data_IF_931857728789
#
_entry.id   IF_931857728789
#
_cell.length_a   1.000
_cell.length_b   1.000
_cell.length_c   1.000
_cell.angle_alpha   90.00
_cell.angle_beta   90.00
_cell.angle_gamma   90.00
#
_symmetry.space_group_name_H-M   'P 1'
#
loop_
_entity.id
_entity.type
_entity.pdbx_description
1 polymer ?
#
# COMPACT_ATOMS: atom_id res chain seq x y z
N UNK A 1 -35.15 -4.29 45.22
CA UNK A 1 -33.94 -3.46 43.78
C UNK A 1 -32.88 -3.98 44.00
N UNK A 2 -32.22 -5.53 43.78
CA UNK A 2 -31.15 -6.11 43.61
C UNK A 2 -29.62 -4.85 43.26
N UNK A 3 -28.66 -4.35 44.28
CA UNK A 3 -27.47 -3.93 42.81
C UNK A 3 -27.04 -4.95 42.39
N UNK A 4 -27.60 -5.03 40.73
CA UNK A 4 -26.64 -5.66 39.84
C UNK A 4 -25.37 -5.27 39.89
N UNK A 5 -25.01 -4.49 40.61
CA UNK A 5 -23.02 -4.50 40.24
C UNK A 5 -22.66 -4.21 42.10
N UNK A 6 -21.37 -4.20 42.06
CA UNK A 6 -20.57 -3.97 43.49
C UNK A 6 -19.14 -3.86 42.53
N UNK A 7 -18.52 -2.86 43.43
CA UNK A 7 -16.95 -2.28 43.02
C UNK A 7 -16.42 -2.73 43.79
N UNK A 8 -15.34 -3.50 43.49
CA UNK A 8 -14.26 -4.41 44.12
C UNK A 8 -12.82 -3.28 43.61
N UNK A 9 -12.31 -2.83 44.86
CA UNK A 9 -10.68 -2.49 45.06
C UNK A 9 -9.81 -3.29 45.12
N UNK A 10 -9.10 -3.22 43.59
CA UNK A 10 -7.94 -4.31 43.80
C UNK A 10 -6.36 -3.28 44.53
N UNK A 11 -6.09 -3.63 45.56
CA UNK A 11 -4.92 -3.20 46.01
C UNK A 11 -3.06 -3.70 45.12
N UNK A 12 -3.04 -1.92 43.92
CA UNK A 12 -1.83 -2.74 43.02
C UNK A 12 -0.90 -2.60 43.50
N UNK A 13 -0.16 -2.69 44.44
CA UNK A 13 0.93 -2.18 45.45
C UNK A 13 0.82 -3.83 45.90
N UNK A 14 0.53 -4.58 46.35
CA UNK A 14 0.24 -5.85 46.85
C UNK A 14 0.39 -6.55 45.81
N UNK A 15 -0.36 -6.48 44.95
CA UNK A 15 -0.41 -7.43 43.54
C UNK A 15 0.83 -7.32 42.92
N UNK A 16 1.00 -5.94 42.07
CA UNK A 16 2.32 -5.99 42.25
C UNK A 16 3.46 -6.62 42.72
N UNK A 17 3.86 -6.47 43.89
CA UNK A 17 4.80 -7.29 44.75
C UNK A 17 4.72 -8.92 44.85
N UNK A 18 3.59 -9.21 44.53
CA UNK A 18 3.25 -10.88 44.47
C UNK A 18 3.92 -11.10 43.12
N UNK A 19 3.28 -10.60 41.69
CA UNK A 19 3.57 -10.92 40.73
C UNK A 19 4.54 -10.76 39.62
N UNK A 20 5.11 -9.74 39.78
CA UNK A 20 6.41 -8.75 39.40
C UNK A 20 7.78 -8.64 39.54
N UNK A 21 8.52 -9.26 38.91
CA UNK A 21 10.18 -8.83 39.93
C UNK A 21 10.02 -7.43 39.83
N UNK A 22 11.10 -6.94 41.27
CA UNK A 22 11.66 -5.87 41.44
C UNK A 22 11.88 -4.96 40.25
N UNK A 23 12.65 -5.38 39.48
CA UNK A 23 13.58 -4.47 37.65
C UNK A 23 13.13 -5.34 36.95
N UNK A 24 12.62 -4.55 35.97
CA UNK A 24 12.91 -5.02 33.95
C UNK A 24 14.26 -4.61 33.28
N UNK A 25 14.73 -5.54 33.17
CA UNK A 25 15.79 -5.38 32.41
C UNK A 25 15.72 -4.94 30.82
N UNK A 26 16.10 -4.24 30.11
CA UNK A 26 16.00 -3.77 28.95
C UNK A 26 17.38 -3.79 28.11
N UNK A 27 17.64 -4.46 27.45
CA UNK A 27 18.39 -4.21 26.05
C UNK A 27 18.21 -3.31 25.09
N UNK A 28 19.11 -1.94 24.90
CA UNK A 28 18.42 -1.19 24.25
C UNK A 28 19.99 -1.02 22.71
N UNK A 29 19.57 -1.16 21.62
CA UNK A 29 20.76 -0.27 20.85
C UNK A 29 20.46 1.30 20.25
N UNK A 30 21.69 1.81 19.72
CA UNK A 30 22.30 2.98 19.18
C UNK A 30 20.89 4.27 19.39
N UNK A 31 19.44 3.39 18.72
CA UNK A 31 18.76 4.44 18.38
C UNK A 31 17.35 4.00 18.72
N UNK A 32 17.68 3.36 20.07
CA UNK A 32 16.23 2.85 21.21
C UNK A 32 16.25 3.82 22.13
N UNK A 33 15.35 4.07 23.65
CA UNK A 33 14.85 4.76 24.58
C UNK A 33 13.91 3.56 25.29
N UNK A 34 14.25 3.49 26.78
CA UNK A 34 12.88 3.75 27.18
C UNK A 34 11.66 4.63 26.97
N UNK A 35 10.63 3.78 27.06
CA UNK A 35 9.34 4.84 27.12
C UNK A 35 9.14 5.38 27.74
N UNK A 36 8.88 6.92 27.81
CA UNK A 36 8.51 8.33 28.82
C UNK A 36 6.95 7.74 29.23
N UNK A 37 6.11 7.55 28.22
CA UNK A 37 4.43 7.54 28.24
C UNK A 37 4.35 6.17 29.67
N UNK A 38 5.06 5.28 29.26
CA UNK A 38 4.88 3.60 30.02
C UNK A 38 5.80 3.42 31.13
N UNK A 39 6.74 4.86 31.43
CA UNK A 39 8.49 4.50 31.53
C UNK A 39 9.24 3.07 31.78
N UNK A 40 8.55 2.81 30.24
CA UNK A 40 9.60 1.25 30.38
C UNK A 40 8.90 -0.01 30.53
N UNK A 41 7.80 -0.08 31.02
CA UNK A 41 6.38 -0.84 31.91
C UNK A 41 6.51 -1.57 30.99
N UNK A 42 5.81 -0.99 29.48
CA UNK A 42 5.29 -1.13 28.20
C UNK A 42 3.89 -2.08 28.44
N UNK A 43 3.12 -1.12 29.59
CA UNK A 43 1.67 -1.48 29.96
C UNK A 43 1.08 -0.34 30.28
N UNK A 44 -0.30 0.13 30.31
CA UNK A 44 -1.14 1.03 31.04
C UNK A 44 -1.96 0.25 31.35
N UNK A 45 -2.70 0.99 32.58
CA UNK A 45 -3.77 0.79 32.56
C UNK A 45 -4.93 1.33 31.73
N UNK A 46 -5.85 0.24 31.19
CA UNK A 46 -6.95 0.96 30.17
C UNK A 46 -8.25 0.14 30.92
N UNK A 47 -9.31 1.57 30.87
CA UNK A 47 -11.11 1.24 30.69
C UNK A 47 -11.56 0.41 30.00
N UNK A 48 -11.85 -0.70 29.90
CA UNK A 48 -12.42 -1.33 29.27
C UNK A 48 -14.21 -1.30 29.27
N UNK A 49 -15.07 -0.85 28.67
CA UNK A 49 -16.46 -0.10 29.02
C UNK A 49 -17.04 -1.12 28.43
N UNK A 50 -18.17 -1.31 29.34
CA UNK A 50 -19.33 -2.08 29.08
C UNK A 50 -20.70 -1.77 29.23
N UNK A 51 -21.91 -2.50 29.27
CA UNK A 51 -23.22 -2.56 29.24
C UNK A 51 -23.35 -3.75 30.24
N UNK A 52 -24.88 -4.01 31.07
CA UNK A 52 -25.65 -4.99 31.33
C UNK A 52 -26.46 -4.96 30.67
N UNK A 53 -27.10 -6.14 30.36
CA UNK A 53 -28.73 -6.14 29.59
C UNK A 53 -29.47 -6.08 30.94
N UNK A 54 -30.53 -4.96 29.92
CA UNK A 54 -31.54 -4.69 31.20
C UNK A 54 -31.53 -3.87 32.26
N UNK A 55 -30.18 -3.23 32.57
CA UNK A 55 -29.77 -1.92 33.50
C UNK A 55 -30.71 -0.71 33.72
N UNK A 56 -31.33 -0.86 34.44
CA UNK A 56 -32.48 0.47 34.22
C UNK A 56 -31.39 1.36 35.60
N UNK A 57 -30.32 1.29 35.76
CA UNK A 57 -29.95 2.08 36.85
C UNK A 57 -30.01 3.72 36.39
N UNK A 58 -29.88 4.83 37.33
CA UNK A 58 -29.25 6.21 36.66
C UNK A 58 -27.81 6.18 35.28
N UNK A 59 -27.30 5.51 35.76
CA UNK A 59 -25.87 5.27 35.20
C UNK A 59 -26.29 4.76 33.80
N UNK A 60 -27.10 3.35 33.28
CA UNK A 60 -28.03 2.86 32.92
C UNK A 60 -28.39 3.43 31.55
N UNK A 61 -29.35 4.34 32.06
CA UNK A 61 -29.74 5.14 31.36
C UNK A 61 -29.51 6.62 30.89
N UNK A 62 -28.41 6.72 31.40
CA UNK A 62 -27.68 8.24 31.14
C UNK A 62 -26.40 7.92 29.93
N UNK A 63 -26.20 6.36 30.00
CA UNK A 63 -24.71 5.99 29.33
C UNK A 63 -25.01 4.63 28.55
N UNK A 64 -24.61 4.55 27.24
CA UNK A 64 -24.68 3.29 26.60
C UNK A 64 -23.87 2.25 27.36
N UNK A 65 -22.42 2.66 27.67
CA UNK A 65 -21.57 1.41 28.46
C UNK A 65 -21.30 2.18 29.86
N UNK A 66 -21.79 2.60 30.79
CA UNK A 66 -21.48 3.09 31.97
C UNK A 66 -20.76 2.64 33.03
N UNK A 67 -20.33 1.19 32.80
CA UNK A 67 -19.38 0.47 33.63
C UNK A 67 -17.63 0.09 32.38
N UNK A 68 -17.06 -0.22 33.90
CA UNK A 68 -15.42 -0.30 33.22
C UNK A 68 -14.94 -1.67 34.45
N UNK A 69 -13.91 -1.89 33.35
CA UNK A 69 -12.85 -2.86 34.48
C UNK A 69 -11.78 -2.31 33.53
N UNK A 70 -11.04 -2.20 34.93
CA UNK A 70 -9.56 -1.79 34.36
C UNK A 70 -8.65 -3.24 34.34
N UNK A 71 -7.76 -2.72 33.33
CA UNK A 71 -7.02 -3.93 33.01
C UNK A 71 -5.58 -3.39 32.58
N UNK A 72 -4.37 -4.16 32.95
CA UNK A 72 -3.13 -3.67 32.13
C UNK A 72 -3.28 -4.28 30.51
N UNK A 73 -3.02 -3.27 29.86
CA UNK A 73 -3.28 -3.13 28.37
C UNK A 73 -1.46 -2.72 28.16
N UNK A 74 -1.31 -3.18 26.46
CA UNK A 74 -0.22 -2.69 26.05
C UNK A 74 -0.15 -1.20 25.34
N UNK A 75 0.86 -0.41 25.99
CA UNK A 75 1.45 0.58 25.45
C UNK A 75 1.51 1.25 24.22
N UNK A 76 0.47 1.91 23.59
CA UNK A 76 0.24 1.77 21.74
C UNK A 76 1.61 3.01 21.63
N UNK A 77 2.29 3.48 22.24
CA UNK A 77 3.40 4.28 22.33
C UNK A 77 4.83 3.60 22.10
N UNK A 78 5.16 2.65 22.44
CA UNK A 78 5.89 1.43 22.30
C UNK A 78 6.15 0.42 22.21
N UNK A 79 7.33 -0.79 22.12
CA UNK A 79 7.30 -2.07 21.78
C UNK A 79 7.42 -2.43 23.49
N UNK A 80 6.93 -3.25 23.96
CA UNK A 80 7.52 -3.51 25.57
C UNK A 80 8.38 -2.68 26.34
N UNK A 81 8.23 -1.74 26.01
CA UNK A 81 8.44 -0.21 27.29
C UNK A 81 9.77 0.39 26.35
N UNK A 82 10.32 0.00 25.37
CA UNK A 82 11.03 0.68 24.35
C UNK A 82 10.28 1.27 23.43
N UNK A 83 11.04 2.67 23.19
CA UNK A 83 10.30 2.93 21.71
C UNK A 83 12.36 3.25 20.64
N UNK A 84 11.58 3.32 19.41
CA UNK A 84 12.81 3.04 18.75
C UNK A 84 12.75 4.55 18.00
N UNK A 85 13.74 5.55 17.57
CA UNK A 85 13.82 6.77 17.60
C UNK A 85 14.17 6.52 15.83
N UNK A 86 13.53 7.40 15.35
CA UNK A 86 14.63 7.79 13.97
C UNK A 86 16.27 8.11 13.78
N UNK A 87 16.69 7.40 12.94
CA UNK A 87 18.41 7.20 13.38
C UNK A 87 18.64 8.73 12.65
N UNK A 88 18.22 9.54 11.78
CA UNK A 88 18.36 10.66 11.10
C UNK A 88 18.25 12.21 12.11
N UNK A 89 16.97 12.02 12.52
CA UNK A 89 16.39 13.10 13.78
C UNK A 89 16.41 12.63 15.31
N UNK A 90 16.93 11.28 15.45
CA UNK A 90 16.54 11.31 17.10
C UNK A 90 15.37 11.26 17.48
N UNK A 91 14.26 11.76 16.87
CA UNK A 91 13.05 11.35 17.50
C UNK A 91 12.50 9.94 17.39
N UNK A 92 11.27 9.60 18.69
CA UNK A 92 10.48 8.55 17.95
C UNK A 92 9.63 8.71 16.97
N UNK A 93 9.17 7.74 16.08
CA UNK A 93 8.37 7.33 15.39
C UNK A 93 7.33 7.39 15.63
N UNK A 94 6.32 7.93 15.18
CA UNK A 94 4.46 8.44 15.30
C UNK A 94 4.23 7.12 15.33
N UNK A 95 4.33 6.34 14.86
CA UNK A 95 3.76 4.81 14.97
C UNK A 95 5.11 3.90 15.40
N UNK A 96 5.22 2.92 15.78
CA UNK A 96 6.22 2.01 16.60
C UNK A 96 6.36 1.04 15.57
N UNK A 97 4.72 0.25 15.18
CA UNK A 97 5.19 -0.80 14.17
C UNK A 97 5.70 -0.07 12.40
N UNK A 98 5.81 1.06 12.39
CA UNK A 98 6.02 1.98 10.78
C UNK A 98 7.46 2.74 11.05
N UNK A 99 7.97 2.06 10.70
CA UNK A 99 9.55 2.91 10.88
C UNK A 99 10.19 3.70 9.86
N UNK A 100 9.26 4.82 9.07
CA UNK A 100 9.51 5.89 8.29
C UNK A 100 9.04 7.13 8.77
N UNK A 101 10.25 8.11 8.62
CA UNK A 101 10.04 9.57 9.51
C UNK A 101 10.14 10.44 8.24
N UNK A 102 9.20 11.02 8.93
CA UNK A 102 8.88 12.69 7.49
C UNK A 102 10.00 13.61 7.73
N UNK A 103 11.11 13.25 8.17
CA UNK A 103 12.29 14.44 8.75
C UNK A 103 13.25 14.63 7.62
N UNK A 104 13.77 15.60 7.18
CA UNK A 104 14.85 15.54 6.28
C UNK A 104 15.48 15.14 5.94
N UNK A 105 16.16 13.80 6.68
CA UNK A 105 17.40 13.07 6.68
C UNK A 105 16.98 11.79 5.93
N UNK A 106 15.68 11.18 6.27
CA UNK A 106 15.28 10.15 5.88
C UNK A 106 14.59 10.43 4.32
N UNK A 107 14.19 11.77 3.66
CA UNK A 107 13.97 12.19 3.01
C UNK A 107 14.81 12.18 1.58
N UNK A 108 15.93 12.53 1.86
CA UNK A 108 17.20 12.82 1.34
C UNK A 108 17.57 10.94 1.37
N UNK A 109 17.64 10.36 1.95
CA UNK A 109 17.98 8.82 1.56
C UNK A 109 16.84 7.87 0.76
N UNK A 110 15.62 8.43 0.97
CA UNK A 110 14.25 8.57 0.14
C UNK A 110 14.80 8.34 -1.21
N UNK A 111 14.39 9.84 -1.73
CA UNK A 111 15.19 10.13 -2.92
C UNK A 111 16.30 9.86 -3.28
N UNK A 112 17.36 9.74 -2.75
CA UNK A 112 18.48 8.88 -3.38
C UNK A 112 18.32 7.21 -4.08
N UNK A 113 17.42 6.80 -3.05
CA UNK A 113 16.83 5.52 -3.25
C UNK A 113 15.92 5.47 -4.51
N UNK A 114 14.78 6.46 -4.87
CA UNK A 114 14.14 6.82 -5.92
C UNK A 114 15.10 7.13 -6.99
N UNK A 115 15.98 8.18 -7.13
CA UNK A 115 17.07 7.83 -8.05
C UNK A 115 17.81 7.18 -8.50
N UNK A 116 18.46 5.97 -7.52
CA UNK A 116 19.09 5.11 -8.23
C UNK A 116 17.84 3.77 -8.68
N UNK A 117 16.96 3.94 -8.10
CA UNK A 117 15.77 3.02 -8.66
C UNK A 117 15.55 3.41 -10.11
N UNK A 118 15.02 4.45 -10.42
CA UNK A 118 14.95 5.41 -11.24
C UNK A 118 16.30 5.14 -12.64
N UNK A 119 17.16 5.38 -12.35
CA UNK A 119 18.39 5.12 -12.81
C UNK A 119 19.08 3.63 -13.36
N UNK A 120 18.50 2.82 -12.25
CA UNK A 120 18.23 1.22 -12.38
C UNK A 120 17.73 0.85 -13.84
N UNK A 121 16.16 1.36 -13.48
CA UNK A 121 15.23 0.75 -14.37
C UNK A 121 15.84 1.51 -16.06
N UNK A 122 15.94 2.59 -15.90
CA UNK A 122 16.48 2.98 -17.49
C UNK A 122 17.88 2.52 -17.68
N UNK A 123 19.04 2.44 -17.40
CA UNK A 123 20.16 1.60 -17.58
C UNK A 123 19.53 0.40 -17.99
N UNK A 124 18.72 -0.42 -17.44
CA UNK A 124 18.31 -1.84 -18.21
C UNK A 124 17.64 -1.17 -19.40
N UNK A 125 17.02 -0.35 -19.85
CA UNK A 125 15.99 0.49 -21.23
C UNK A 125 16.44 0.62 -22.28
N UNK A 126 15.94 0.54 -23.35
CA UNK A 126 16.90 0.25 -24.52
C UNK A 126 16.16 2.29 -25.28
N UNK A 127 16.61 2.97 -25.22
CA UNK A 127 16.18 3.76 -26.36
C UNK A 127 15.71 3.62 -27.41
N UNK A 128 14.55 3.90 -27.89
CA UNK A 128 13.88 3.86 -29.48
C UNK A 128 13.90 4.85 -30.19
N UNK A 129 13.67 5.25 -31.39
CA UNK A 129 13.11 6.23 -32.43
C UNK A 129 11.12 5.67 -31.81
N UNK A 130 10.50 7.21 -31.99
CA UNK A 130 8.79 6.67 -32.33
C UNK A 130 8.41 6.30 -33.24
N UNK A 131 9.27 6.75 -34.59
CA UNK A 131 8.81 5.41 -35.47
C UNK A 131 9.01 4.36 -35.51
N UNK A 132 9.69 3.97 -34.62
CA UNK A 132 9.66 2.08 -34.55
C UNK A 132 8.81 1.59 -33.40
N UNK A 133 7.79 2.31 -33.08
CA UNK A 133 6.94 2.61 -32.03
C UNK A 133 6.12 2.11 -32.77
N UNK A 134 5.17 0.84 -32.54
CA UNK A 134 3.24 0.32 -32.63
C UNK A 134 3.07 0.72 -31.68
N UNK A 135 2.76 0.88 -30.82
CA UNK A 135 2.14 1.02 -29.36
C UNK A 135 2.13 2.79 -28.70
N UNK A 136 1.18 2.84 -27.85
CA UNK A 136 1.35 4.26 -26.84
C UNK A 136 2.50 4.45 -26.15
N UNK A 137 2.58 5.64 -25.71
CA UNK A 137 3.54 6.11 -25.20
C UNK A 137 3.23 6.62 -23.89
N UNK A 138 3.75 5.69 -22.55
CA UNK A 138 3.33 6.44 -21.10
C UNK A 138 4.40 7.25 -20.40
N UNK A 139 4.01 8.42 -20.03
CA UNK A 139 4.62 9.45 -19.18
C UNK A 139 4.33 8.82 -17.72
N UNK A 140 5.72 8.65 -16.99
CA UNK A 140 5.68 8.54 -15.77
C UNK A 140 5.39 9.32 -14.38
N UNK A 141 5.81 11.10 -15.14
CA UNK A 141 5.50 11.90 -14.45
C UNK A 141 4.07 12.26 -14.46
N UNK A 142 3.20 12.28 -15.21
CA UNK A 142 1.53 12.43 -15.07
C UNK A 142 0.72 11.34 -15.00
N UNK A 143 1.45 9.99 -14.93
CA UNK A 143 0.68 8.72 -15.19
C UNK A 143 -0.54 8.88 -16.32
N UNK A 144 0.06 9.04 -17.59
CA UNK A 144 -0.72 9.35 -18.71
C UNK A 144 -0.29 8.19 -19.81
N UNK A 145 -1.04 8.04 -21.05
CA UNK A 145 -1.04 7.44 -22.01
C UNK A 145 -1.05 8.05 -23.24
N UNK A 146 -0.35 8.18 -24.39
CA UNK A 146 -0.22 9.02 -25.63
C UNK A 146 -0.24 8.44 -26.88
N UNK A 147 -0.94 8.41 -28.00
CA UNK A 147 -0.47 7.97 -29.01
C UNK A 147 0.72 8.24 -29.83
N UNK A 148 1.26 9.47 -29.51
CA UNK A 148 2.80 9.89 -30.39
C UNK A 148 3.11 10.81 -28.95
N UNK A 149 4.44 11.48 -29.31
CA UNK A 149 5.38 12.22 -28.88
C UNK A 149 4.51 13.57 -29.25
N UNK A 150 4.26 13.53 -30.39
CA UNK A 150 2.89 15.33 -30.42
C UNK A 150 2.03 15.21 -29.56
N UNK A 151 1.00 14.04 -29.45
CA UNK A 151 -0.03 14.43 -28.53
C UNK A 151 0.27 14.33 -26.77
N UNK A 152 1.58 13.96 -26.82
CA UNK A 152 1.87 14.14 -25.22
C UNK A 152 2.64 15.79 -25.30
N UNK A 153 3.09 16.77 -26.41
CA UNK A 153 2.74 17.99 -26.39
C UNK A 153 1.90 18.76 -26.54
N UNK A 154 0.59 18.50 -27.69
CA UNK A 154 -0.53 19.25 -27.21
C UNK A 154 -1.18 18.85 -26.02
N UNK A 155 -1.18 17.80 -24.79
CA UNK A 155 -1.42 17.54 -23.97
C UNK A 155 -0.81 19.17 -22.92
N UNK A 156 0.95 18.64 -22.92
CA UNK A 156 1.79 19.25 -21.94
C UNK A 156 1.08 20.84 -21.85
N UNK A 157 0.78 21.36 -23.21
CA UNK A 157 1.11 22.82 -23.17
C UNK A 157 -0.48 23.35 -22.86
N UNK A 158 -1.03 22.41 -23.25
CA UNK A 158 -2.62 22.61 -22.66
C UNK A 158 -2.84 23.13 -21.24
N UNK A 159 -2.14 21.68 -20.53
CA UNK A 159 -2.91 21.30 -19.60
C UNK A 159 -1.73 21.29 -18.04
N UNK A 160 -0.24 21.65 -19.03
CA UNK A 160 0.89 21.43 -17.74
C UNK A 160 2.23 22.83 -18.05
N UNK A 161 2.06 23.56 -19.16
CA UNK A 161 2.84 24.92 -19.33
C UNK A 161 2.59 26.02 -18.44
N UNK A 162 1.61 26.24 -17.75
CA UNK A 162 1.69 27.08 -16.81
C UNK A 162 1.95 27.57 -15.39
N UNK A 163 1.93 26.00 -15.13
CA UNK A 163 2.50 25.12 -13.55
C UNK A 163 4.16 25.21 -13.49
N UNK A 164 4.33 26.16 -12.52
CA UNK A 164 6.09 26.34 -12.08
C UNK A 164 6.14 25.04 -11.24
N UNK A 165 4.87 24.12 -11.19
CA UNK A 165 5.44 22.75 -10.07
C UNK A 165 5.37 22.00 -10.63
N UNK A 166 5.89 21.18 -12.20
CA UNK A 166 5.98 19.96 -12.87
C UNK A 166 7.28 19.86 -13.54
N UNK A 167 8.24 18.84 -12.99
CA UNK A 167 9.02 18.40 -13.50
C UNK A 167 9.07 18.14 -14.69
N UNK A 168 9.76 19.02 -15.66
CA UNK A 168 9.63 18.22 -17.49
C UNK A 168 9.74 17.15 -17.30
N UNK A 169 8.92 16.17 -18.00
CA UNK A 169 9.45 15.09 -18.58
C UNK A 169 10.30 14.50 -19.62
N UNK A 170 11.53 13.66 -18.99
CA UNK A 170 12.70 13.39 -20.22
C UNK A 170 12.36 12.66 -21.40
N UNK A 171 11.42 11.41 -20.79
CA UNK A 171 11.39 10.22 -21.92
C UNK A 171 10.22 10.28 -21.37
N UNK A 172 9.47 9.12 -22.46
CA UNK A 172 7.85 8.84 -22.63
C UNK A 172 8.46 6.65 -23.02
N UNK A 173 7.75 6.16 -22.18
CA UNK A 173 8.17 4.37 -22.17
C UNK A 173 6.86 3.76 -22.70
N UNK A 174 7.54 2.86 -24.14
CA UNK A 174 6.84 2.25 -25.08
C UNK A 174 5.89 1.06 -24.10
N UNK A 175 4.42 1.55 -24.58
CA UNK A 175 3.27 1.38 -23.39
C UNK A 175 3.64 -0.80 -24.19
N UNK A 176 3.58 -1.76 -22.90
CA UNK A 176 3.12 -2.65 -22.73
C UNK A 176 1.72 -3.10 -23.47
N UNK A 177 1.14 -4.04 -24.23
CA UNK A 177 -0.19 -4.28 -24.59
C UNK A 177 -0.61 -5.48 -24.45
N UNK A 178 -1.85 -5.77 -23.80
CA UNK A 178 -2.68 -7.00 -23.37
C UNK A 178 -3.91 -6.78 -24.61
N UNK A 179 -4.36 -7.73 -24.91
CA UNK A 179 -5.45 -8.23 -25.37
C UNK A 179 -6.49 -9.24 -24.77
N UNK A 180 -7.30 -8.82 -24.75
CA UNK A 180 -8.21 -10.11 -24.46
C UNK A 180 -8.03 -11.14 -25.16
N UNK A 181 -8.02 -12.41 -24.36
CA UNK A 181 -7.47 -13.75 -24.55
C UNK A 181 -8.35 -14.59 -23.83
N UNK A 182 -9.54 -15.78 -24.80
CA UNK A 182 -10.07 -16.73 -23.50
C UNK A 182 -9.47 -17.74 -23.72
N UNK A 183 -9.04 -18.70 -22.30
CA UNK A 183 -8.51 -19.82 -22.93
C UNK A 183 -9.40 -21.26 -22.96
N UNK A 184 -9.46 -22.00 -23.93
CA UNK A 184 -10.43 -22.94 -24.19
C UNK A 184 -10.67 -24.42 -23.19
N UNK A 185 -9.30 -24.53 -22.93
CA UNK A 185 -8.69 -25.54 -21.53
C UNK A 185 -9.78 -24.96 -20.40
N UNK A 186 -9.88 -23.91 -19.96
CA UNK A 186 -10.27 -23.79 -18.66
C UNK A 186 -11.88 -23.31 -19.15
N UNK A 187 -12.33 -22.70 -20.46
CA UNK A 187 -13.64 -22.67 -20.87
C UNK A 187 -14.38 -24.89 -20.63
N UNK A 188 -13.74 -25.34 -21.17
CA UNK A 188 -14.16 -26.78 -21.45
C UNK A 188 -13.91 -27.53 -19.96
N UNK A 189 -12.88 -27.69 -19.08
CA UNK A 189 -12.89 -27.41 -17.85
C UNK A 189 -14.08 -27.32 -17.01
N UNK A 190 -14.52 -26.09 -17.33
CA UNK A 190 -16.08 -25.70 -16.25
C UNK A 190 -17.17 -26.17 -17.11
N UNK A 191 -16.82 -26.45 -18.36
CA UNK A 191 -18.16 -26.98 -18.64
C UNK A 191 -18.10 -28.66 -18.70
N UNK A 192 -17.33 -28.99 -18.30
CA UNK A 192 -17.10 -31.03 -17.90
C UNK A 192 -17.35 -30.71 -16.30
N UNK A 193 -17.48 -30.01 -15.25
CA UNK A 193 -16.91 -30.08 -14.16
C UNK A 193 -17.93 -31.19 -13.26
N UNK A 194 -19.28 -31.57 -13.92
CA UNK A 194 -20.32 -32.16 -13.46
C UNK A 194 -20.32 -33.43 -14.48
N UNK A 195 -19.53 -33.82 -15.17
CA UNK A 195 -20.11 -34.81 -16.31
C UNK A 195 -19.04 -36.06 -15.77
N UNK A 196 -18.74 -37.28 -16.61
CA UNK A 196 -18.38 -38.22 -16.18
C UNK A 196 -16.26 -37.59 -16.38
N UNK A 197 -15.94 -38.57 -15.84
CA UNK A 197 -14.77 -38.02 -15.89
C UNK A 197 -14.17 -38.19 -17.13
N UNK A 198 -13.82 -39.13 -18.25
CA UNK A 198 -13.90 -38.96 -19.36
C UNK A 198 -14.05 -37.74 -20.39
N UNK A 199 -15.18 -36.98 -20.06
CA UNK A 199 -16.06 -35.95 -20.93
C UNK A 199 -15.37 -34.94 -21.21
N UNK A 200 -14.18 -34.40 -20.32
CA UNK A 200 -12.93 -33.32 -20.75
C UNK A 200 -12.39 -34.11 -22.05
N UNK A 201 -11.99 -34.85 -22.27
CA UNK A 201 -11.08 -35.49 -23.01
C UNK A 201 -11.94 -35.49 -24.78
N UNK A 202 -12.83 -35.65 -24.75
CA UNK A 202 -13.74 -35.90 -25.94
C UNK A 202 -14.08 -34.40 -26.43
N UNK A 203 -13.70 -33.30 -25.62
CA UNK A 203 -14.05 -32.06 -26.15
C UNK A 203 -12.86 -31.56 -27.53
N UNK A 204 -12.90 -30.78 -28.72
CA UNK A 204 -12.08 -30.02 -29.45
C UNK A 204 -11.82 -29.12 -28.92
N UNK A 205 -10.76 -28.84 -27.88
CA UNK A 205 -9.92 -28.08 -27.36
C UNK A 205 -9.59 -27.03 -28.29
N UNK A 206 -8.71 -27.77 -29.41
CA UNK A 206 -8.32 -27.19 -30.65
C UNK A 206 -9.53 -26.11 -31.24
N UNK A 207 -10.23 -26.64 -31.53
CA UNK A 207 -11.60 -25.95 -32.54
C UNK A 207 -11.81 -24.77 -31.81
N UNK A 208 -12.07 -25.57 -30.41
CA UNK A 208 -12.56 -23.98 -29.37
C UNK A 208 -11.71 -22.61 -29.72
N UNK A 209 -10.66 -22.96 -29.23
CA UNK A 209 -9.64 -22.11 -29.14
C UNK A 209 -9.49 -20.93 -31.02
N UNK A 210 -9.63 -21.83 -31.99
CA UNK A 210 -9.64 -21.19 -33.04
C UNK A 210 -10.49 -19.95 -32.96
N UNK A 211 -12.34 -21.11 -33.04
CA UNK A 211 -13.37 -20.16 -32.78
C UNK A 211 -13.16 -18.84 -31.47
N UNK A 212 -12.71 -18.62 -30.13
CA UNK A 212 -12.17 -17.81 -29.27
C UNK A 212 -11.29 -17.00 -29.83
N UNK A 213 -10.24 -17.61 -30.61
CA UNK A 213 -9.17 -16.48 -30.81
C UNK A 213 -10.07 -15.81 -31.70
N UNK A 214 -10.67 -16.18 -32.99
CA UNK A 214 -11.03 -15.49 -34.12
C UNK A 214 -12.31 -14.23 -33.62
N UNK A 215 -13.09 -14.50 -32.40
CA UNK A 215 -14.07 -14.32 -31.53
C UNK A 215 -13.54 -12.50 -31.02
N UNK A 216 -12.39 -12.75 -30.02
CA UNK A 216 -11.10 -12.27 -29.53
C UNK A 216 -10.59 -10.96 -30.62
N UNK A 217 -10.41 -11.76 -31.82
CA UNK A 217 -9.81 -10.40 -32.45
C UNK A 217 -10.94 -9.37 -32.99
N UNK A 218 -12.00 -9.74 -33.08
CA UNK A 218 -13.23 -9.19 -33.51
C UNK A 218 -13.49 -7.74 -32.72
N UNK A 219 -13.14 -8.59 -31.70
CA UNK A 219 -13.53 -7.13 -30.28
C UNK A 219 -12.61 -5.83 -30.80
N UNK A 220 -13.50 -4.81 -30.43
CA UNK A 220 -12.63 -3.55 -30.66
C UNK A 220 -13.00 -2.67 -29.14
N UNK A 221 -12.09 -2.47 -28.37
CA UNK A 221 -11.68 -1.37 -27.32
C UNK A 221 -11.54 -2.76 -26.10
N UNK A 222 -10.78 -3.88 -26.58
CA UNK A 222 -10.35 -4.71 -25.42
C UNK A 222 -9.01 -5.18 -25.32
N UNK A 223 -8.42 -4.11 -26.36
CA UNK A 223 -6.71 -3.52 -25.70
C UNK A 223 -6.76 -2.93 -24.73
N UNK A 224 -5.73 -3.46 -23.70
CA UNK A 224 -5.23 -2.59 -22.40
C UNK A 224 -3.44 -2.11 -23.12
N UNK A 225 -3.77 -1.05 -22.88
CA UNK A 225 -1.80 -0.57 -22.91
C UNK A 225 -2.00 -0.25 -21.32
N UNK A 226 -0.31 -0.76 -20.94
CA UNK A 226 0.38 -0.63 -19.47
C UNK A 226 1.55 0.07 -19.29
N UNK A 227 2.01 0.24 -18.74
CA UNK A 227 3.64 0.78 -18.44
C UNK A 227 4.60 -0.65 -18.82
N UNK A 228 5.18 0.08 -19.38
CA UNK A 228 6.60 -1.16 -19.83
C UNK A 228 7.88 -0.68 -19.86
N UNK A 229 8.72 -0.67 -18.63
CA UNK A 229 9.78 -0.14 -18.73
C UNK A 229 10.98 -0.80 -19.87
N UNK A 230 11.53 -1.04 -20.40
CA UNK A 230 11.99 -1.96 -21.47
C UNK A 230 12.58 -0.83 -22.53
N UNK A 231 11.84 -0.24 -22.77
CA UNK A 231 12.11 0.87 -24.14
C UNK A 231 11.24 2.18 -24.06
N UNK A 232 12.39 3.14 -24.04
CA UNK A 232 11.50 4.74 -24.14
C UNK A 232 11.92 5.46 -25.49
N UNK A 233 11.49 6.65 -25.48
CA UNK A 233 11.25 7.24 -26.80
C UNK A 233 11.93 8.31 -26.07
N UNK A 234 13.06 9.24 -26.42
CA UNK A 234 13.49 10.41 -25.57
C UNK A 234 12.72 11.62 -26.49
N UNK A 235 12.22 12.39 -25.37
CA UNK A 235 11.55 13.60 -25.51
C UNK A 235 12.64 14.65 -26.32
N UNK A 236 12.11 15.36 -27.41
CA UNK A 236 13.30 16.31 -27.77
C UNK A 236 12.45 17.33 -27.40
N UNK A 237 12.47 18.86 -26.40
CA UNK A 237 12.18 19.52 -25.95
C UNK A 237 11.99 20.97 -26.77
N UNK A 238 13.81 20.78 -27.85
CA UNK A 238 13.88 21.85 -28.50
C UNK A 238 13.07 21.74 -29.97
N UNK A 239 12.17 20.87 -30.29
CA UNK A 239 11.43 20.46 -31.40
C UNK A 239 9.91 21.50 -30.74
N UNK A 240 9.60 20.99 -29.59
CA UNK A 240 8.61 22.09 -29.10
C UNK A 240 8.78 23.37 -29.06
N UNK A 241 9.60 23.81 -28.46
CA UNK A 241 9.95 25.26 -28.11
C UNK A 241 10.42 25.96 -29.55
N UNK A 242 10.43 25.24 -30.87
CA UNK A 242 10.48 25.94 -32.21
C UNK A 242 8.90 26.30 -33.24
N UNK A 243 7.91 25.40 -32.38
CA UNK A 243 6.45 25.75 -32.94
C UNK A 243 6.23 27.30 -32.39
#
# INVERSE_FOLDING_TARGET
MNNLTHREEVNLYEAIQKSFPKILIKDLTEHERICPVCNGLGMRIADNVYGIEGDNSEAGRKYLFPYKHQALSFCQSCYNGVQRLCPYCGQPYKNQAYLHCDCEGQKKVDEEERIKKRNEKVSKAVSVDEKDVDTMLYCEEFDECYDTVGDFFDDYATNYMDEEVYTKPVRLWVCGVEKIHIDADNVVDNACEELHEDAYEQCDIGGLQNLLDTWCKDQTGATTYYPCFKQYVLINWDEFERE
#
